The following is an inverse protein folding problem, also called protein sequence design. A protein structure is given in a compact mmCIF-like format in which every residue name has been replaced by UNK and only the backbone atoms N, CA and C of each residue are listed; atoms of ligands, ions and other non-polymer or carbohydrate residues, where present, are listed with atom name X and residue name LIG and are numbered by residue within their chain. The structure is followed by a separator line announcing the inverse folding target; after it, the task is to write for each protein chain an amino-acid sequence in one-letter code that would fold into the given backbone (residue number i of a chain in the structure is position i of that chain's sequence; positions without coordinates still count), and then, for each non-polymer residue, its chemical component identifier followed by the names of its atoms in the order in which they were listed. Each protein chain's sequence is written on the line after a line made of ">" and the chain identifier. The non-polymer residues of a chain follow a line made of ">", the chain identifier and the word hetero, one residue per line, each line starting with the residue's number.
data_IF_774314577942
#
_entry.id   IF_774314577942
#
_cell.length_a   1.000
_cell.length_b   1.000
_cell.length_c   1.000
_cell.angle_alpha   90.00
_cell.angle_beta   90.00
_cell.angle_gamma   90.00
#
_symmetry.space_group_name_H-M   'P 1'
#
loop_
_entity.id
_entity.type
_entity.pdbx_description
1 polymer ?
#
# COMPACT_ATOMS: atom_id res chain seq x y z
N UNK A 1 19.58 38.51 -51.88
CA UNK A 1 19.85 38.29 -50.72
C UNK A 1 18.35 37.83 -49.97
N UNK A 2 18.57 36.61 -49.44
CA UNK A 2 17.65 35.62 -48.75
C UNK A 2 17.30 36.11 -47.60
N UNK A 3 16.34 36.56 -47.13
CA UNK A 3 16.00 36.70 -45.29
C UNK A 3 16.17 35.63 -44.37
N UNK A 4 17.47 35.61 -43.44
CA UNK A 4 17.61 34.85 -42.50
C UNK A 4 16.17 34.55 -41.95
N UNK A 5 15.39 33.12 -41.24
CA UNK A 5 14.26 32.93 -41.14
C UNK A 5 14.88 33.11 -39.35
N UNK A 6 13.62 33.79 -38.33
CA UNK A 6 14.05 33.48 -37.11
C UNK A 6 14.12 31.70 -36.59
N UNK A 7 15.66 31.78 -35.45
CA UNK A 7 15.98 30.74 -35.21
C UNK A 7 14.68 30.40 -34.50
N UNK A 8 14.53 28.84 -34.80
CA UNK A 8 13.18 28.93 -33.25
C UNK A 8 13.81 28.39 -31.75
N UNK A 9 13.44 29.03 -31.14
CA UNK A 9 13.83 28.95 -29.43
C UNK A 9 14.12 27.31 -29.46
N UNK A 10 15.28 26.76 -29.07
CA UNK A 10 15.82 25.40 -28.68
C UNK A 10 15.07 24.91 -27.53
N UNK A 11 14.57 23.81 -27.33
CA UNK A 11 13.32 23.34 -25.98
C UNK A 11 14.17 23.32 -25.15
N UNK A 12 14.43 23.84 -24.03
CA UNK A 12 14.71 23.64 -22.73
C UNK A 12 15.08 22.09 -22.47
N UNK A 13 16.44 21.68 -22.60
CA UNK A 13 16.96 20.46 -22.21
C UNK A 13 16.58 19.68 -20.96
N UNK A 14 16.24 18.79 -20.37
CA UNK A 14 16.00 18.42 -18.78
C UNK A 14 17.84 18.40 -18.26
N UNK A 15 17.84 18.78 -17.57
CA UNK A 15 19.20 18.03 -16.66
C UNK A 15 19.39 16.15 -16.58
N UNK A 16 20.81 16.02 -17.04
CA UNK A 16 21.02 14.54 -16.65
C UNK A 16 20.50 13.64 -15.41
N UNK A 17 20.30 14.39 -14.15
CA UNK A 17 19.85 13.99 -13.09
C UNK A 17 18.10 13.74 -12.86
N UNK A 18 17.69 14.77 -13.80
CA UNK A 18 16.39 14.94 -13.98
C UNK A 18 15.69 13.70 -14.66
N UNK A 19 16.38 13.59 -15.99
CA UNK A 19 16.09 12.22 -17.10
C UNK A 19 16.01 11.02 -16.36
N UNK A 20 17.39 10.66 -15.34
CA UNK A 20 17.72 9.39 -14.75
C UNK A 20 16.13 9.20 -13.81
N UNK A 21 15.95 10.88 -12.64
CA UNK A 21 14.72 10.39 -11.91
C UNK A 21 13.75 10.20 -12.76
N UNK A 22 12.97 10.61 -14.19
CA UNK A 22 11.82 10.36 -15.03
C UNK A 22 11.56 8.95 -14.89
N UNK A 23 13.07 8.35 -15.19
CA UNK A 23 13.25 7.06 -15.79
C UNK A 23 12.89 6.19 -14.77
N UNK A 24 13.23 6.34 -13.22
CA UNK A 24 13.15 5.99 -12.02
C UNK A 24 11.45 5.78 -11.60
N UNK A 25 10.71 6.96 -11.96
CA UNK A 25 9.46 7.41 -11.96
C UNK A 25 8.38 6.70 -12.24
N UNK A 26 8.76 6.49 -13.80
CA UNK A 26 8.20 5.66 -15.08
C UNK A 26 8.39 4.25 -14.45
N UNK A 27 9.57 3.75 -14.09
CA UNK A 27 9.79 2.39 -13.95
C UNK A 27 8.60 1.60 -12.65
N UNK A 28 8.69 2.77 -11.54
CA UNK A 28 7.54 2.58 -10.60
C UNK A 28 6.33 2.85 -10.96
N UNK A 29 5.93 3.51 -11.67
CA UNK A 29 4.41 3.56 -12.20
C UNK A 29 4.07 2.42 -12.86
N UNK A 30 5.07 1.88 -13.45
CA UNK A 30 4.85 0.52 -14.00
C UNK A 30 4.37 -0.59 -13.21
N UNK A 31 5.20 -0.78 -12.34
CA UNK A 31 5.21 -1.67 -11.22
C UNK A 31 4.01 -1.78 -10.02
N UNK A 32 3.32 -0.50 -10.42
CA UNK A 32 2.57 0.04 -8.79
C UNK A 32 1.36 -1.03 -8.62
N UNK A 33 0.70 -1.25 -10.13
CA UNK A 33 -0.46 -1.85 -10.33
C UNK A 33 -0.36 -3.43 -9.80
N UNK A 34 0.62 -4.28 -10.30
CA UNK A 34 1.32 -5.41 -9.68
C UNK A 34 1.67 -5.61 -8.00
N UNK A 35 2.18 -4.21 -7.59
CA UNK A 35 2.49 -4.35 -5.86
C UNK A 35 1.10 -3.79 -5.57
N UNK A 36 0.26 -3.42 -6.08
CA UNK A 36 -1.23 -3.04 -5.24
C UNK A 36 -1.37 -3.89 -4.93
N UNK A 37 -1.79 -4.71 -6.63
CA UNK A 37 -2.30 -5.76 -6.18
C UNK A 37 -2.15 -7.04 -5.18
N UNK A 38 -1.10 -6.96 -5.11
CA UNK A 38 -0.59 -7.98 -4.05
C UNK A 38 -0.70 -7.64 -2.59
N UNK A 39 -0.42 -6.47 -2.21
CA UNK A 39 -0.80 -6.10 -0.99
C UNK A 39 -2.25 -5.86 -0.45
N UNK A 40 -3.08 -5.87 -1.68
CA UNK A 40 -4.96 -5.95 -1.47
C UNK A 40 -4.98 -7.21 -1.28
N UNK A 41 -4.52 -8.29 -1.98
CA UNK A 41 -4.09 -9.73 -1.44
C UNK A 41 -4.29 -10.21 -0.31
N UNK A 42 -2.98 -9.51 -0.30
CA UNK A 42 -2.23 -9.76 1.02
C UNK A 42 -3.15 -9.53 2.68
N UNK A 43 -3.61 -8.04 2.61
CA UNK A 43 -4.36 -7.75 3.70
C UNK A 43 -5.63 -8.80 3.47
N UNK A 44 -6.56 -8.55 2.65
CA UNK A 44 -7.80 -9.31 2.56
C UNK A 44 -7.68 -11.63 2.93
N UNK A 45 -6.34 -11.47 2.75
CA UNK A 45 -5.93 -13.16 3.39
C UNK A 45 -5.74 -13.27 4.85
N UNK A 46 -4.62 -11.69 5.40
CA UNK A 46 -4.59 -11.70 6.41
C UNK A 46 -6.42 -11.46 7.37
N UNK A 47 -7.20 -10.54 7.01
CA UNK A 47 -8.61 -10.54 7.71
C UNK A 47 -9.44 -11.69 7.12
N UNK A 48 -9.14 -12.38 6.05
CA UNK A 48 -9.91 -13.94 6.31
C UNK A 48 -9.56 -14.84 7.45
N UNK A 49 -8.50 -15.16 7.59
CA UNK A 49 -7.96 -15.56 8.53
C UNK A 49 -8.09 -15.12 10.10
N UNK A 50 -8.28 -13.98 10.08
CA UNK A 50 -8.52 -13.53 11.75
C UNK A 50 -9.97 -13.44 11.94
N UNK A 51 -10.77 -13.47 11.01
CA UNK A 51 -12.38 -13.73 10.64
C UNK A 51 -12.72 -15.28 10.91
N UNK A 52 -11.37 -16.25 10.60
CA UNK A 52 -11.93 -17.77 10.62
C UNK A 52 -11.42 -17.71 12.32
N UNK A 53 -10.89 -17.46 12.51
CA UNK A 53 -9.86 -17.55 13.86
C UNK A 53 -10.94 -16.95 15.01
N UNK A 54 -11.31 -15.95 14.96
CA UNK A 54 -12.42 -15.09 16.09
C UNK A 54 -13.78 -16.22 15.75
N UNK A 55 -14.39 -16.69 14.50
CA UNK A 55 -15.44 -17.11 14.72
C UNK A 55 -15.05 -18.60 15.60
N UNK A 56 -13.79 -19.06 15.64
CA UNK A 56 -13.53 -20.30 16.80
C UNK A 56 -13.37 -19.92 18.12
N UNK A 57 -13.05 -18.86 18.20
CA UNK A 57 -12.97 -18.29 19.33
C UNK A 57 -14.17 -17.58 20.26
N UNK A 58 -15.01 -16.43 19.34
CA UNK A 58 -15.76 -16.38 20.05
C UNK A 58 -17.38 -16.89 19.97
N UNK A 59 -17.44 -18.35 19.41
CA UNK A 59 -18.43 -19.61 19.34
C UNK A 59 -19.60 -18.87 20.31
N UNK A 60 -18.76 -19.63 21.58
CA UNK A 60 -19.57 -19.65 22.51
C UNK A 60 -20.04 -18.38 23.73
N UNK A 61 -19.56 -17.40 23.31
CA UNK A 61 -20.05 -16.01 23.45
C UNK A 61 -20.88 -15.26 22.95
N UNK A 62 -22.10 -14.91 24.16
CA UNK A 62 -23.80 -14.79 23.41
C UNK A 62 -23.77 -13.24 23.29
N UNK A 63 -23.96 -13.15 22.06
CA UNK A 63 -24.26 -11.66 21.67
C UNK A 63 -23.81 -11.16 20.29
N UNK A 64 -22.01 -12.00 20.20
CA UNK A 64 -20.72 -11.80 19.78
C UNK A 64 -21.45 -11.77 17.77
N UNK A 65 -21.11 -10.80 17.09
CA UNK A 65 -20.90 -11.08 16.37
C UNK A 65 -19.60 -11.14 15.19
N UNK A 66 -19.51 -11.99 14.61
CA UNK A 66 -18.20 -12.31 14.19
C UNK A 66 -18.20 -11.25 12.40
N UNK A 67 -17.11 -10.47 12.71
CA UNK A 67 -16.56 -9.31 11.70
C UNK A 67 -17.67 -8.17 11.13
N UNK A 68 -18.17 -7.92 12.43
CA UNK A 68 -19.39 -7.07 12.94
C UNK A 68 -18.54 -5.51 12.41
N UNK A 69 -19.06 -4.51 11.66
CA UNK A 69 -18.32 -3.18 11.68
C UNK A 69 -18.46 -2.49 12.58
N UNK A 70 -17.57 -1.83 13.17
CA UNK A 70 -17.23 -0.87 14.27
C UNK A 70 -17.72 0.20 13.54
N UNK A 71 -18.07 1.00 12.54
CA UNK A 71 -18.45 2.09 11.62
C UNK A 71 -19.79 1.81 11.20
N UNK A 72 -20.56 2.89 11.55
CA UNK A 72 -21.89 3.12 11.04
C UNK A 72 -21.97 3.15 9.36
N UNK A 73 -21.09 2.74 8.87
CA UNK A 73 -21.15 3.00 7.30
C UNK A 73 -20.65 1.45 6.45
N UNK A 74 -21.11 1.34 5.39
CA UNK A 74 -20.73 0.78 4.50
C UNK A 74 -19.72 0.83 3.65
N UNK A 75 -18.76 1.57 4.36
CA UNK A 75 -17.68 1.89 3.08
C UNK A 75 -16.23 1.01 3.71
N UNK A 76 -15.82 0.40 2.53
CA UNK A 76 -14.23 -0.27 3.04
C UNK A 76 -13.65 0.73 3.61
N UNK A 77 -13.27 0.22 5.05
CA UNK A 77 -12.05 1.15 6.10
C UNK A 77 -11.20 0.22 5.79
N UNK A 78 -9.40 0.54 5.42
CA UNK A 78 -8.57 0.04 5.47
C UNK A 78 -8.22 -0.30 6.98
N UNK A 79 -8.19 -1.64 7.25
CA UNK A 79 -7.35 -2.24 9.08
C UNK A 79 -6.44 -1.49 8.96
N UNK A 80 -6.12 -1.53 10.53
CA UNK A 80 -5.07 -1.01 10.85
C UNK A 80 -4.11 -2.08 11.74
N UNK A 81 -2.92 -1.66 11.72
CA UNK A 81 -1.87 -2.74 11.85
C UNK A 81 -1.99 -3.69 12.92
N UNK A 82 -2.81 -2.83 13.95
CA UNK A 82 -2.89 -4.10 15.58
C UNK A 82 -4.18 -4.82 15.24
N UNK A 83 -5.18 -4.21 14.50
CA UNK A 83 -6.51 -5.33 13.40
C UNK A 83 -5.97 -6.75 12.71
N UNK A 84 -4.85 -6.22 12.00
CA UNK A 84 -4.37 -7.11 11.41
C UNK A 84 -3.47 -8.02 11.66
N UNK A 85 -2.22 -8.00 12.56
CA UNK A 85 -1.68 -8.41 13.69
C UNK A 85 -1.77 -9.28 14.75
N UNK A 86 -3.10 -8.33 15.23
CA UNK A 86 -3.51 -9.20 17.32
C UNK A 86 -3.27 -10.65 17.53
N UNK A 87 -3.51 -11.25 16.30
CA UNK A 87 -3.25 -12.95 16.49
C UNK A 87 -2.05 -13.45 16.36
N UNK A 88 -0.74 -12.72 15.50
CA UNK A 88 0.08 -12.91 15.35
C UNK A 88 1.20 -12.89 16.06
N UNK A 89 2.58 -13.20 16.32
CA UNK A 89 3.05 -12.99 17.27
C UNK A 89 4.00 -11.99 17.05
N UNK A 90 4.24 -11.08 18.43
CA UNK A 90 4.21 -9.36 18.26
C UNK A 90 5.45 -8.97 17.99
N UNK A 91 6.38 -9.92 17.65
CA UNK A 91 7.78 -9.64 16.42
C UNK A 91 7.38 -9.35 15.07
N UNK A 92 6.34 -9.92 14.62
CA UNK A 92 5.32 -9.65 13.24
C UNK A 92 4.89 -8.19 12.90
N UNK A 93 4.53 -7.69 14.42
CA UNK A 93 3.92 -6.54 14.13
C UNK A 93 4.94 -5.40 14.46
N UNK A 94 6.10 -5.94 16.03
CA UNK A 94 7.05 -4.86 15.44
C UNK A 94 8.13 -4.80 14.11
N UNK A 95 8.09 -5.67 13.84
CA UNK A 95 9.22 -5.47 12.55
C UNK A 95 7.71 -4.62 11.44
N UNK A 96 6.64 -5.04 11.29
CA UNK A 96 5.78 -3.84 9.89
C UNK A 96 5.75 -3.02 10.95
N UNK A 97 5.94 -2.59 11.80
CA UNK A 97 5.25 -1.25 12.39
C UNK A 97 7.14 -0.46 12.36
N UNK A 98 8.08 -0.90 12.49
CA UNK A 98 9.40 -0.33 12.98
C UNK A 98 10.06 -0.47 11.85
N UNK A 99 10.02 -1.82 11.28
CA UNK A 99 11.49 -2.19 10.45
C UNK A 99 11.97 -1.76 9.60
N UNK A 100 11.25 -0.46 9.02
CA UNK A 100 11.88 0.42 7.99
C UNK A 100 12.80 1.20 8.46
N UNK A 101 12.32 1.47 9.98
CA UNK A 101 13.06 2.48 10.76
C UNK A 101 14.70 2.04 11.22
N UNK A 102 14.57 1.04 11.51
CA UNK A 102 15.52 -0.02 12.17
C UNK A 102 16.57 -0.50 11.26
N UNK A 103 15.98 -0.64 10.14
CA UNK A 103 17.28 -0.86 8.79
C UNK A 103 17.90 0.33 8.84
N UNK A 104 19.05 0.32 9.11
CA UNK A 104 20.13 1.23 8.31
C UNK A 104 21.57 0.49 8.59
#
# INVERSE_FOLDING_TARGET
>A
SRPEQPSEPRKPTLSPRRRLLIEDLEARIALMPLLQAEADRRTLRLMRQNLDEEAKIMKDVPGWQVGESVFHTERWVPPTLDELYYLRPSSELDNEKFGLQYYV
#
